data_IF_413782822491
#
_entry.id   IF_413782822491
#
_cell.length_a   1.000
_cell.length_b   1.000
_cell.length_c   1.000
_cell.angle_alpha   90.00
_cell.angle_beta   90.00
_cell.angle_gamma   90.00
#
_symmetry.space_group_name_H-M   'P 1'
#
loop_
_entity.id
_entity.type
_entity.pdbx_description
1 polymer ?
#
# COMPACT_ATOMS: atom_id res chain seq x y z
N UNK A 1 5.91 -12.41 -34.77
CA UNK A 1 6.94 -11.76 -34.68
C UNK A 1 7.84 -11.87 -32.85
N UNK A 2 8.68 -12.89 -32.96
CA UNK A 2 9.40 -13.11 -31.76
C UNK A 2 9.45 -11.81 -30.47
N UNK A 3 9.01 -11.75 -29.48
CA UNK A 3 9.79 -10.64 -28.94
C UNK A 3 11.27 -10.94 -27.99
N UNK A 4 12.00 -9.47 -28.50
CA UNK A 4 13.92 -9.96 -28.25
C UNK A 4 13.56 -10.22 -26.43
N UNK A 5 14.72 -10.40 -25.96
CA UNK A 5 15.19 -10.80 -24.82
C UNK A 5 15.95 -11.72 -24.16
N UNK A 6 16.75 -11.77 -23.03
CA UNK A 6 17.47 -12.82 -22.61
C UNK A 6 17.01 -14.57 -22.90
N UNK A 7 18.16 -15.02 -22.88
CA UNK A 7 17.51 -16.45 -22.86
C UNK A 7 17.71 -16.73 -21.56
N UNK A 8 17.19 -18.06 -20.74
CA UNK A 8 17.19 -18.58 -19.46
C UNK A 8 15.70 -17.50 -18.25
N UNK A 9 15.92 -18.21 -17.31
CA UNK A 9 15.47 -17.82 -16.03
C UNK A 9 15.85 -16.43 -15.28
N UNK A 10 15.43 -15.70 -15.45
CA UNK A 10 15.65 -14.08 -14.52
C UNK A 10 15.90 -14.09 -13.58
N UNK A 11 15.36 -15.04 -12.46
CA UNK A 11 14.75 -14.66 -11.36
C UNK A 11 15.71 -14.52 -10.27
N UNK A 12 16.97 -14.97 -10.55
CA UNK A 12 17.99 -14.71 -9.73
C UNK A 12 18.58 -13.42 -9.72
N UNK A 13 18.83 -12.90 -10.97
CA UNK A 13 19.29 -11.15 -11.11
C UNK A 13 18.28 -10.60 -10.72
N UNK A 14 17.18 -10.93 -10.90
CA UNK A 14 15.57 -10.26 -10.12
C UNK A 14 15.87 -10.38 -8.58
N UNK A 15 15.95 -11.21 -7.97
CA UNK A 15 15.79 -10.98 -6.54
C UNK A 15 17.09 -10.35 -6.17
N UNK A 16 18.63 -10.28 -7.11
CA UNK A 16 19.69 -9.37 -6.53
C UNK A 16 19.66 -8.35 -7.20
N UNK A 17 19.62 -7.29 -7.67
CA UNK A 17 19.12 -6.52 -8.29
C UNK A 17 18.09 -6.46 -9.50
N UNK A 18 16.58 -5.89 -8.88
CA UNK A 18 15.88 -5.65 -9.82
C UNK A 18 15.61 -4.30 -10.83
N UNK A 19 16.06 -3.05 -10.22
CA UNK A 19 16.19 -2.13 -10.90
C UNK A 19 17.45 -2.32 -12.23
N UNK A 20 18.71 -2.98 -11.51
CA UNK A 20 19.51 -3.34 -12.75
C UNK A 20 19.38 -4.45 -13.75
N UNK A 21 18.52 -4.83 -13.28
CA UNK A 21 17.71 -5.84 -14.44
C UNK A 21 17.15 -5.06 -15.21
N UNK A 22 16.19 -4.70 -14.98
CA UNK A 22 14.95 -3.66 -15.50
C UNK A 22 15.68 -2.58 -16.28
N UNK A 23 16.97 -1.96 -16.23
CA UNK A 23 17.91 -1.01 -16.92
C UNK A 23 18.22 -1.77 -17.66
N UNK A 24 19.59 -3.13 -17.71
CA UNK A 24 19.62 -3.79 -18.39
C UNK A 24 18.83 -3.99 -19.81
N UNK A 25 17.55 -4.68 -19.47
CA UNK A 25 16.37 -5.14 -20.46
C UNK A 25 16.56 -4.10 -21.36
N UNK A 26 16.28 -2.79 -21.31
CA UNK A 26 15.79 -1.41 -22.27
C UNK A 26 17.06 -1.75 -23.66
N UNK A 27 18.36 -2.43 -23.10
CA UNK A 27 18.92 -2.73 -24.67
C UNK A 27 18.35 -3.63 -25.26
N UNK A 28 17.55 -4.57 -25.21
CA UNK A 28 16.76 -5.61 -25.88
C UNK A 28 15.94 -4.63 -27.05
N UNK A 29 14.89 -3.56 -26.45
CA UNK A 29 14.11 -3.02 -27.01
C UNK A 29 12.93 -2.43 -26.31
N UNK A 30 11.68 -2.38 -27.04
CA UNK A 30 10.96 -1.73 -26.37
C UNK A 30 9.85 -2.54 -25.90
N UNK A 31 9.91 -4.03 -26.05
CA UNK A 31 9.23 -4.58 -25.50
C UNK A 31 10.59 -6.26 -25.39
N UNK A 32 10.47 -6.61 -24.35
CA UNK A 32 11.24 -7.56 -23.59
C UNK A 32 10.88 -8.54 -23.17
N UNK A 33 10.85 -9.56 -23.72
CA UNK A 33 10.23 -11.30 -23.63
C UNK A 33 11.45 -11.37 -21.90
N UNK A 34 10.52 -11.73 -20.78
CA UNK A 34 11.66 -12.69 -19.79
C UNK A 34 10.93 -13.84 -19.49
N UNK A 35 11.75 -14.69 -18.97
CA UNK A 35 11.00 -15.60 -18.12
C UNK A 35 11.73 -15.59 -16.74
N UNK A 36 10.76 -15.22 -15.60
CA UNK A 36 10.55 -15.13 -14.10
C UNK A 36 9.78 -16.03 -13.61
N UNK A 37 11.03 -16.87 -13.17
CA UNK A 37 10.08 -18.17 -12.22
C UNK A 37 9.73 -18.50 -12.70
N UNK A 38 9.85 -19.05 -14.06
CA UNK A 38 8.79 -19.96 -14.89
C UNK A 38 8.07 -19.17 -15.72
N UNK A 39 7.27 -17.81 -15.11
CA UNK A 39 6.32 -17.23 -16.07
C UNK A 39 6.98 -16.45 -17.19
N UNK A 40 6.27 -16.48 -17.92
CA UNK A 40 5.99 -15.98 -19.20
C UNK A 40 5.74 -14.33 -19.04
N UNK A 41 7.00 -13.82 -19.01
CA UNK A 41 6.60 -11.88 -18.49
C UNK A 41 6.84 -10.76 -19.73
N UNK A 42 6.51 -10.07 -19.96
CA UNK A 42 6.82 -8.91 -21.11
C UNK A 42 6.93 -7.62 -20.10
N UNK A 43 8.40 -6.97 -20.50
CA UNK A 43 8.34 -5.89 -19.76
C UNK A 43 8.47 -4.85 -20.93
N UNK A 44 7.39 -3.90 -20.35
CA UNK A 44 7.28 -2.59 -21.47
C UNK A 44 8.05 -1.51 -21.24
N UNK A 45 8.37 -1.14 -22.28
CA UNK A 45 9.13 0.44 -22.03
C UNK A 45 8.71 1.45 -22.81
N UNK A 46 7.54 0.77 -23.79
CA UNK A 46 6.83 1.89 -24.41
C UNK A 46 5.86 2.48 -23.80
N UNK A 47 6.09 4.00 -24.20
CA UNK A 47 4.98 4.82 -23.19
C UNK A 47 3.70 5.09 -24.36
N UNK A 48 3.52 4.34 -25.08
CA UNK A 48 2.27 4.45 -26.17
C UNK A 48 1.92 3.07 -25.85
N UNK A 49 2.12 1.92 -25.79
CA UNK A 49 1.68 0.69 -25.25
C UNK A 49 1.36 0.30 -23.86
N UNK A 50 2.34 1.22 -23.09
CA UNK A 50 1.78 1.14 -21.64
C UNK A 50 0.50 1.92 -21.30
N UNK A 51 0.24 3.52 -22.16
CA UNK A 51 -1.05 3.78 -22.04
C UNK A 51 -2.31 3.03 -22.44
N UNK A 52 -1.81 2.63 -23.67
CA UNK A 52 -3.02 1.46 -24.13
C UNK A 52 -3.42 0.67 -23.21
N UNK A 53 -2.48 -0.25 -22.53
CA UNK A 53 -2.48 -0.99 -21.49
C UNK A 53 -3.35 -0.66 -20.66
N UNK A 54 -2.94 0.39 -19.73
CA UNK A 54 -4.04 0.87 -18.71
C UNK A 54 -5.34 1.75 -18.89
N UNK A 55 -5.19 2.70 -20.10
CA UNK A 55 -6.24 3.44 -20.58
C UNK A 55 -7.61 2.16 -21.36
N UNK A 56 -6.89 1.33 -22.09
CA UNK A 56 -8.37 1.03 -23.23
C UNK A 56 -7.79 -0.50 -23.06
N UNK A 57 -7.06 -1.20 -22.21
CA UNK A 57 -6.63 -2.94 -22.04
C UNK A 57 -7.37 -3.00 -20.43
N UNK A 58 -7.28 -2.74 -19.63
CA UNK A 58 -7.05 -2.87 -18.46
C UNK A 58 -7.96 -3.98 -17.49
N UNK A 59 -8.88 -3.98 -18.61
CA UNK A 59 -10.33 -5.23 -18.47
C UNK A 59 -9.28 -6.64 -18.94
N UNK A 60 -7.95 -6.75 -19.70
CA UNK A 60 -7.34 -7.78 -19.71
C UNK A 60 -6.46 -8.02 -18.71
N UNK A 61 -5.93 -7.26 -17.90
CA UNK A 61 -5.00 -7.29 -16.63
C UNK A 61 -5.99 -7.30 -15.80
N UNK A 62 -5.58 -8.51 -15.17
CA UNK A 62 -5.88 -9.85 -13.64
C UNK A 62 -4.72 -9.07 -12.60
N UNK A 63 -5.09 -9.07 -11.48
CA UNK A 63 -4.67 -8.59 -10.14
C UNK A 63 -3.68 -9.62 -10.00
N UNK A 64 -2.25 -9.31 -9.65
CA UNK A 64 -1.25 -9.84 -9.54
C UNK A 64 -1.31 -10.73 -8.04
N UNK A 65 -0.44 -11.45 -8.17
CA UNK A 65 -0.30 -12.37 -6.67
C UNK A 65 -0.34 -11.59 -5.56
N UNK A 66 0.50 -10.92 -5.36
CA UNK A 66 0.72 -9.80 -4.09
C UNK A 66 -0.63 -8.90 -3.31
N UNK A 67 -1.62 -8.45 -4.57
CA UNK A 67 -2.67 -8.01 -4.18
C UNK A 67 -3.42 -8.73 -4.40
N UNK A 68 -3.27 -9.94 -4.57
CA UNK A 68 -4.42 -11.05 -4.60
C UNK A 68 -4.34 -11.46 -2.92
N UNK A 69 -2.89 -11.73 -2.13
CA UNK A 69 -2.43 -11.19 -0.64
C UNK A 69 -2.86 -10.88 0.23
N UNK A 70 -3.17 -9.83 -0.37
CA UNK A 70 -3.14 -8.19 0.62
C UNK A 70 -4.89 -7.86 0.34
N UNK A 71 -6.03 -8.45 -0.94
CA UNK A 71 -6.97 -8.92 -0.92
C UNK A 71 -7.77 -9.59 0.88
N UNK A 72 -6.96 -10.64 1.44
CA UNK A 72 -7.71 -11.02 2.77
C UNK A 72 -7.27 -10.05 3.45
N UNK A 73 -6.44 -9.28 3.56
CA UNK A 73 -6.10 -7.74 4.71
C UNK A 73 -7.51 -7.04 4.28
N UNK A 74 -7.97 -7.02 3.51
CA UNK A 74 -8.12 -5.58 2.57
C UNK A 74 -9.79 -5.57 2.34
N UNK A 75 -10.27 -7.01 1.98
CA UNK A 75 -10.94 -7.28 1.23
C UNK A 75 -11.78 -6.79 -0.51
N UNK A 76 -12.32 -6.25 -1.13
CA UNK A 76 -12.41 -5.35 -1.94
C UNK A 76 -12.33 -4.28 -1.78
N UNK A 77 -11.28 -3.76 -1.20
CA UNK A 77 -11.25 -2.59 -1.27
C UNK A 77 -10.21 -1.41 -2.57
N UNK A 78 -10.01 -0.25 -2.13
CA UNK A 78 -9.14 0.56 -2.93
C UNK A 78 -8.20 -0.26 -3.80
N UNK A 79 -7.18 -0.76 -3.14
CA UNK A 79 -5.90 -1.42 -3.25
C UNK A 79 -6.16 -2.85 -4.35
N UNK A 80 -7.16 -3.44 -3.81
CA UNK A 80 -7.61 -4.94 -4.22
C UNK A 80 -8.85 -5.36 -5.34
N UNK A 81 -9.22 -4.19 -5.63
CA UNK A 81 -10.62 -3.77 -6.84
C UNK A 81 -10.40 -4.11 -7.80
N UNK A 82 -10.32 -4.51 -9.01
CA UNK A 82 -10.35 -4.31 -10.06
C UNK A 82 -11.39 -4.08 -10.75
N UNK A 83 -12.72 -4.41 -10.46
CA UNK A 83 -14.03 -3.69 -10.52
C UNK A 83 -13.84 -2.62 -10.54
N UNK A 84 -14.17 -1.76 -12.15
CA UNK A 84 -14.16 -0.42 -12.03
C UNK A 84 -15.81 0.16 -11.76
N UNK A 85 -16.47 -0.81 -12.29
CA UNK A 85 -18.11 -0.23 -11.56
C UNK A 85 -18.14 -0.57 -10.12
N UNK A 86 -17.57 -1.04 -8.76
CA UNK A 86 -17.29 -0.84 -7.90
C UNK A 86 -16.14 0.17 -7.12
N UNK A 87 -15.53 -0.04 -7.77
CA UNK A 87 -14.04 0.57 -7.32
C UNK A 87 -14.03 2.19 -7.83
N UNK A 88 -14.79 2.61 -8.78
CA UNK A 88 -14.96 4.11 -8.73
C UNK A 88 -15.69 5.19 -8.26
N UNK A 89 -17.11 4.39 -7.90
CA UNK A 89 -17.35 5.16 -6.30
C UNK A 89 -16.66 4.67 -4.85
N UNK A 90 -16.34 3.92 -5.11
CA UNK A 90 -15.18 3.40 -3.69
C UNK A 90 -13.92 4.75 -3.61
N UNK A 91 -13.50 4.68 -4.70
CA UNK A 91 -12.55 5.74 -4.66
C UNK A 91 -12.63 6.82 -5.01
N UNK A 92 -13.89 7.51 -4.96
CA UNK A 92 -14.16 8.54 -5.35
C UNK A 92 -15.11 9.35 -4.10
N UNK A 93 -15.65 8.42 -2.79
CA UNK A 93 -16.11 8.54 -1.70
C UNK A 93 -14.74 8.95 -0.75
N UNK A 94 -13.50 8.18 -1.13
CA UNK A 94 -12.60 8.53 -0.19
C UNK A 94 -11.64 8.98 -0.36
N UNK A 95 -11.13 9.68 -2.15
CA UNK A 95 -10.70 10.88 -2.18
C UNK A 95 -10.94 12.44 -1.86
N UNK A 96 -12.83 12.35 -1.91
CA UNK A 96 -13.12 13.51 -1.97
C UNK A 96 -13.03 14.17 -0.52
N UNK A 97 -12.78 13.67 0.52
CA UNK A 97 -12.44 14.49 1.79
C UNK A 97 -10.80 14.18 1.45
N UNK A 98 -10.16 14.31 0.65
CA UNK A 98 -8.77 14.00 0.53
C UNK A 98 -7.88 15.22 -0.57
N UNK A 99 -9.18 16.24 -0.97
CA UNK A 99 -8.78 17.40 -1.53
C UNK A 99 -7.95 18.55 -1.08
N UNK A 100 -7.33 19.14 -2.04
CA UNK A 100 -6.91 20.24 -1.70
C UNK A 100 -7.10 21.36 -0.53
N UNK A 101 -8.34 21.73 -0.64
CA UNK A 101 -9.24 22.84 0.33
C UNK A 101 -9.02 21.67 1.52
N UNK A 102 -9.39 19.86 2.08
CA UNK A 102 -9.32 19.78 2.97
C UNK A 102 -8.41 19.08 4.15
N UNK A 103 -6.86 18.97 2.85
CA UNK A 103 -5.70 18.93 3.12
C UNK A 103 -5.13 20.16 3.77
N UNK A 104 -5.32 21.27 3.51
CA UNK A 104 -5.49 22.53 4.46
C UNK A 104 -6.07 22.22 6.05
N UNK A 105 -7.13 21.46 5.97
CA UNK A 105 -7.77 21.65 7.76
C UNK A 105 -6.58 20.79 8.58
N UNK A 106 -5.68 19.93 8.05
CA UNK A 106 -4.57 18.98 8.65
C UNK A 106 -3.57 19.52 8.54
N UNK A 107 -2.91 20.81 7.70
CA UNK A 107 -2.33 20.79 8.19
C UNK A 107 -1.03 21.52 9.42
N UNK A 108 -2.11 22.47 10.04
CA UNK A 108 -1.49 22.43 11.65
C UNK A 108 -1.33 21.29 12.41
N UNK A 109 -2.25 20.44 12.44
CA UNK A 109 -2.12 19.03 12.99
C UNK A 109 -0.82 18.18 12.46
N UNK A 110 -0.77 18.11 11.25
CA UNK A 110 0.61 17.58 10.96
C UNK A 110 1.97 18.31 11.37
N UNK A 111 2.01 19.57 11.63
CA UNK A 111 3.01 20.17 12.23
C UNK A 111 2.90 20.21 13.61
N UNK A 112 1.90 19.56 14.23
CA UNK A 112 1.64 19.52 15.78
C UNK A 112 2.04 18.23 16.08
N UNK A 113 2.15 16.86 14.82
CA UNK A 113 2.41 15.88 15.25
C UNK A 113 3.96 15.44 15.17
N UNK A 114 4.42 17.04 14.08
CA UNK A 114 6.05 16.39 13.35
C UNK A 114 7.02 17.08 14.85
N UNK A 115 6.53 18.22 15.33
CA UNK A 115 7.00 19.52 16.13
C UNK A 115 7.05 18.47 17.55
N UNK A 116 5.75 17.40 17.91
CA UNK A 116 5.99 16.30 19.23
C UNK A 116 7.02 15.57 19.01
N UNK A 117 7.60 15.16 17.82
CA UNK A 117 8.56 14.10 17.76
C UNK A 117 9.86 14.87 17.79
N UNK A 118 10.34 16.28 16.89
CA UNK A 118 11.33 17.10 16.87
C UNK A 118 11.87 16.95 18.34
N UNK A 119 10.50 17.66 19.31
CA UNK A 119 10.43 17.74 20.80
C UNK A 119 11.44 16.75 21.45
N UNK A 120 11.70 15.75 21.17
CA UNK A 120 12.45 14.57 21.61
C UNK A 120 13.84 14.39 21.29
N UNK A 121 13.80 15.14 20.73
CA UNK A 121 15.66 15.01 20.02
C UNK A 121 16.62 15.94 20.73
N UNK A 122 17.19 15.57 20.61
CA UNK A 122 18.34 16.07 21.30
C UNK A 122 19.76 16.66 20.04
N UNK A 123 20.22 17.68 20.57
CA UNK A 123 21.24 18.17 19.31
C UNK A 123 22.22 17.15 19.77
N UNK A 124 23.09 16.52 18.46
CA UNK A 124 23.67 15.31 18.28
C UNK A 124 23.36 14.40 18.50
N UNK A 125 21.94 13.85 18.54
CA UNK A 125 21.00 12.60 18.13
C UNK A 125 21.23 12.15 16.78
N UNK A 126 20.91 10.98 16.75
CA UNK A 126 21.33 10.35 15.26
C UNK A 126 19.88 9.11 14.95
N UNK A 127 19.17 9.84 14.87
CA UNK A 127 17.53 8.62 15.38
C UNK A 127 18.02 8.10 13.87
N UNK A 128 17.22 7.02 13.74
CA UNK A 128 17.14 6.07 12.67
C UNK A 128 15.49 6.71 11.94
N UNK A 129 16.46 7.11 10.61
CA UNK A 129 15.37 8.23 9.94
C UNK A 129 14.18 7.06 9.46
N UNK A 130 14.28 5.93 9.25
CA UNK A 130 13.19 4.90 8.64
C UNK A 130 12.76 4.94 9.81
N UNK A 131 12.86 4.22 11.01
CA UNK A 131 11.40 3.67 11.51
C UNK A 131 10.93 5.51 12.32
N UNK A 132 11.43 6.44 12.23
CA UNK A 132 11.00 7.56 12.43
C UNK A 132 10.31 8.55 11.67
N UNK A 133 10.26 8.12 10.24
CA UNK A 133 9.43 8.76 8.94
C UNK A 133 7.97 7.68 8.85
N UNK A 134 8.47 6.30 9.32
CA UNK A 134 7.32 5.54 9.17
C UNK A 134 6.29 5.45 10.33
N UNK A 135 6.84 6.49 11.74
CA UNK A 135 5.81 6.35 13.30
C UNK A 135 5.53 7.91 12.71
N UNK A 136 5.65 8.98 12.14
CA UNK A 136 5.37 10.24 12.26
C UNK A 136 4.37 9.91 10.72
N UNK A 137 4.56 8.94 9.95
CA UNK A 137 3.77 8.77 8.54
C UNK A 137 2.58 8.18 9.19
N UNK A 138 2.65 7.23 10.00
CA UNK A 138 1.54 6.77 10.56
C UNK A 138 0.35 7.64 11.62
N UNK A 139 1.33 7.92 12.39
CA UNK A 139 0.71 9.26 13.13
C UNK A 139 -0.40 9.89 12.03
N UNK A 140 0.36 10.81 11.24
CA UNK A 140 -0.44 11.78 10.41
C UNK A 140 -1.72 11.16 9.86
N UNK A 141 -1.82 10.15 9.26
CA UNK A 141 -2.80 8.78 8.49
C UNK A 141 -3.77 8.65 9.24
N UNK A 142 -3.25 8.66 10.64
CA UNK A 142 -4.33 8.15 11.19
C UNK A 142 -4.86 9.44 12.26
N UNK A 143 -4.23 10.47 11.96
CA UNK A 143 -4.81 11.53 12.39
C UNK A 143 -6.01 12.15 11.70
N UNK A 144 -5.02 11.88 9.93
CA UNK A 144 -6.47 12.35 8.86
C UNK A 144 -7.37 11.08 8.54
N UNK A 145 -7.31 10.39 9.14
CA UNK A 145 -8.53 9.05 9.02
C UNK A 145 -9.94 8.93 9.96
N UNK A 146 -8.85 9.61 11.63
CA UNK A 146 -10.04 9.50 12.21
C UNK A 146 -9.96 10.57 13.57
N UNK A 147 -9.48 11.64 13.42
CA UNK A 147 -9.63 13.10 14.03
C UNK A 147 -9.26 12.90 15.76
N UNK A 148 -8.45 11.58 15.95
CA UNK A 148 -7.76 11.18 17.26
C UNK A 148 -6.40 11.19 17.42
N UNK A 149 -5.74 11.90 18.39
CA UNK A 149 -4.89 11.83 18.96
C UNK A 149 -4.73 9.81 19.49
N UNK A 150 -3.57 9.47 18.30
CA UNK A 150 -4.04 7.81 18.46
C UNK A 150 -3.28 7.59 20.20
N UNK A 151 -3.89 6.95 20.54
CA UNK A 151 -2.93 6.55 21.91
C UNK A 151 -1.98 5.25 21.19
N UNK A 152 -0.97 5.25 22.65
CA UNK A 152 -0.06 4.68 22.14
C UNK A 152 -0.62 3.09 22.00
N UNK A 153 -1.37 2.96 22.22
CA UNK A 153 -2.14 1.71 22.38
C UNK A 153 -2.28 1.32 20.78
N UNK A 154 -2.68 2.42 20.05
CA UNK A 154 -3.48 2.48 18.67
C UNK A 154 -2.89 2.30 17.99
N UNK A 155 -1.36 3.22 18.13
CA UNK A 155 -0.27 3.20 17.35
C UNK A 155 -0.04 1.74 17.21
N UNK A 156 0.07 0.79 18.49
CA UNK A 156 0.53 -0.55 18.07
C UNK A 156 0.02 -1.63 17.65
N UNK A 157 -1.53 -1.28 17.77
CA UNK A 157 -2.36 -2.34 17.00
C UNK A 157 -2.23 -2.06 15.15
N UNK A 158 -2.30 -0.43 15.37
CA UNK A 158 -1.82 -0.36 13.17
C UNK A 158 -0.64 -0.88 13.00
N UNK A 159 0.72 -0.39 13.95
CA UNK A 159 1.66 -1.31 13.11
C UNK A 159 1.80 -2.19 13.35
N UNK A 160 0.92 -3.08 14.52
CA UNK A 160 1.04 -4.67 14.10
C UNK A 160 0.47 -5.07 12.75
N UNK A 161 -0.39 -4.47 12.60
CA UNK A 161 -1.30 -5.11 11.85
C UNK A 161 -0.66 -4.36 10.28
N UNK A 162 0.24 -3.41 10.10
CA UNK A 162 1.03 -2.81 8.82
C UNK A 162 2.13 -4.31 8.96
N UNK A 163 2.77 -4.50 9.71
CA UNK A 163 3.83 -5.80 9.85
C UNK A 163 3.21 -6.86 9.46
N UNK A 164 2.10 -7.40 9.42
CA UNK A 164 1.74 -8.43 9.56
C UNK A 164 0.88 -8.80 7.63
N UNK A 165 0.66 -7.37 7.77
CA UNK A 165 0.27 -7.43 6.24
C UNK A 165 1.42 -7.45 4.96
N UNK A 166 2.67 -6.57 5.21
CA UNK A 166 4.04 -6.56 4.40
C UNK A 166 4.21 -8.04 4.59
N UNK A 167 4.43 -8.91 5.78
CA UNK A 167 5.17 -10.60 5.75
C UNK A 167 4.40 -10.95 4.74
N UNK A 168 3.11 -11.25 4.85
CA UNK A 168 2.09 -11.53 3.86
C UNK A 168 2.59 -11.71 2.84
N UNK A 169 2.29 -10.17 2.07
CA UNK A 169 2.21 -9.62 0.97
C UNK A 169 3.63 -9.95 0.33
N UNK A 170 4.95 -10.25 1.22
CA UNK A 170 5.87 -10.57 0.41
C UNK A 170 6.21 -12.46 0.61
N UNK A 171 4.79 -13.13 1.26
CA UNK A 171 5.36 -14.38 1.60
C UNK A 171 5.37 -14.79 -0.09
N UNK A 172 6.56 -15.66 -0.16
CA UNK A 172 6.85 -16.56 -1.14
C UNK A 172 5.28 -17.37 -1.78
N UNK A 173 5.12 -16.86 -3.09
CA UNK A 173 3.29 -17.47 -3.41
C UNK A 173 3.40 -18.80 -3.81
N UNK A 174 4.84 -19.21 -4.09
CA UNK A 174 5.47 -21.05 -4.45
C UNK A 174 5.16 -21.88 -2.89
N UNK A 175 5.22 -21.34 -1.78
CA UNK A 175 5.81 -21.78 -0.67
C UNK A 175 4.73 -21.34 0.53
N UNK A 176 3.87 -20.68 0.40
CA UNK A 176 2.81 -20.92 1.24
C UNK A 176 1.48 -20.71 0.75
N UNK A 177 0.34 -21.63 1.08
CA UNK A 177 -1.08 -21.60 0.45
C UNK A 177 -1.81 -20.51 1.23
N UNK A 178 -2.01 -20.02 -0.28
CA UNK A 178 -2.92 -18.50 -0.29
C UNK A 178 -3.89 -18.66 0.45
N UNK A 179 -5.20 -19.53 0.62
CA UNK A 179 -6.33 -19.85 1.22
C UNK A 179 -5.88 -19.73 3.06
N UNK A 180 -5.10 -19.86 3.21
CA UNK A 180 -4.52 -20.31 4.52
C UNK A 180 -4.08 -19.17 5.17
N UNK A 181 -4.58 -18.10 5.67
CA UNK A 181 -4.18 -17.45 6.59
C UNK A 181 -3.31 -17.38 7.79
N UNK A 182 -1.72 -17.04 7.83
CA UNK A 182 -1.24 -16.86 9.89
C UNK A 182 -1.90 -16.64 10.81
N UNK A 183 -1.97 -17.48 11.73
CA UNK A 183 -2.78 -17.03 13.07
C UNK A 183 -2.87 -15.53 13.53
N UNK A 184 -1.21 -15.41 13.37
CA UNK A 184 -0.71 -14.01 13.94
C UNK A 184 -1.71 -12.97 12.88
N UNK A 185 -1.37 -12.90 11.17
CA UNK A 185 -2.33 -12.39 10.46
C UNK A 185 -3.58 -12.05 11.03
N UNK A 186 -4.26 -13.22 11.32
CA UNK A 186 -5.50 -13.18 11.36
C UNK A 186 -6.18 -12.48 12.73
N UNK A 187 -5.48 -12.69 13.92
CA UNK A 187 -5.19 -11.96 15.17
C UNK A 187 -4.98 -10.31 15.06
N UNK A 188 -4.01 -10.15 13.84
CA UNK A 188 -3.51 -8.34 13.85
C UNK A 188 -5.04 -7.24 12.98
N UNK A 189 -5.33 -8.21 11.79
CA UNK A 189 -6.37 -7.97 11.08
C UNK A 189 -7.51 -7.84 11.78
N UNK A 190 -8.12 -8.62 13.58
CA UNK A 190 -9.12 -9.06 13.92
C UNK A 190 -9.05 -7.09 15.17
N UNK A 191 -7.72 -7.40 15.68
CA UNK A 191 -7.24 -6.18 16.52
C UNK A 191 -7.19 -5.10 15.74
N UNK A 192 -7.37 -4.46 14.00
CA UNK A 192 -7.57 -3.59 13.60
C UNK A 192 -9.00 -2.99 13.10
N UNK A 193 -9.69 -4.48 13.00
CA UNK A 193 -11.30 -4.18 12.90
C UNK A 193 -11.50 -3.68 13.79
N UNK A 194 -11.19 -3.90 15.27
CA UNK A 194 -12.08 -3.83 16.44
C UNK A 194 -11.23 -2.13 16.74
N UNK A 195 -10.52 -2.04 17.01
CA UNK A 195 -10.32 -0.72 17.00
C UNK A 195 -10.75 0.38 16.01
N UNK A 196 -10.58 -0.13 15.22
CA UNK A 196 -11.85 0.83 13.66
C UNK A 196 -13.34 1.28 14.51
N UNK A 197 -13.81 -0.41 14.71
CA UNK A 197 -15.51 -0.24 14.77
C UNK A 197 -15.60 0.71 16.24
N UNK A 198 -14.30 0.43 17.40
CA UNK A 198 -14.13 1.55 18.15
C UNK A 198 -14.21 3.17 18.16
N UNK A 199 -13.49 3.53 17.40
CA UNK A 199 -13.04 4.64 16.68
C UNK A 199 -14.82 5.33 16.07
N UNK A 200 -15.42 4.33 15.11
CA UNK A 200 -16.79 4.69 14.79
C UNK A 200 -17.43 4.90 15.85
N UNK A 201 -17.77 3.58 16.77
CA UNK A 201 -19.10 3.44 17.65
C UNK A 201 -18.88 4.74 18.70
N UNK A 202 -17.57 5.58 18.66
CA UNK A 202 -17.27 6.60 20.32
C UNK A 202 -17.86 7.67 19.53
N UNK A 203 -18.28 7.70 18.33
CA UNK A 203 -18.39 9.19 17.39
C UNK A 203 -20.07 9.77 18.14
N UNK A 204 -19.67 10.51 18.11
CA UNK A 204 -21.56 11.47 18.25
C UNK A 204 -22.07 11.67 17.04
N UNK A 205 -23.13 10.89 16.82
CA UNK A 205 -23.98 11.49 15.83
C UNK A 205 -24.47 12.70 15.31
N UNK A 206 -24.31 13.94 16.01
CA UNK A 206 -24.60 14.71 15.67
C UNK A 206 -23.08 15.83 15.28
N UNK A 207 -22.05 14.96 15.47
CA UNK A 207 -20.94 15.84 14.86
C UNK A 207 -20.00 14.89 14.57
N UNK A 208 -19.78 14.35 13.31
CA UNK A 208 -19.25 13.33 12.98
C UNK A 208 -18.11 13.13 12.38
N UNK A 209 -17.14 14.38 12.99
CA UNK A 209 -15.56 15.05 13.01
C UNK A 209 -15.54 15.58 11.35
N UNK A 210 -14.23 15.91 11.65
CA UNK A 210 -13.41 16.48 10.21
C UNK A 210 -12.47 15.54 9.99
N UNK A 211 -12.75 14.89 9.73
CA UNK A 211 -11.75 13.26 8.72
C UNK A 211 -12.06 13.03 7.83
N UNK A 212 -11.49 11.95 7.28
CA UNK A 212 -11.92 11.30 6.17
C UNK A 212 -13.41 10.23 6.19
N UNK A 213 -13.52 9.72 7.72
CA UNK A 213 -14.62 8.82 8.27
C UNK A 213 -15.92 9.39 8.42
N UNK A 214 -15.72 10.88 8.66
CA UNK A 214 -17.34 12.10 9.16
C UNK A 214 -17.79 12.67 8.07
N UNK A 215 -17.31 12.10 6.88
CA UNK A 215 -17.47 13.04 5.55
C UNK A 215 -18.32 12.25 4.74
#
# INVERSE_FOLDING_TARGET
>A
MSIPGPSGDQIERFLADPEGLLHDLQSYGRFVHINLAGADTVVIYDVEASHRLFADKLDHVGMAAPFELLSHATGSGILTNYDWDTWRPRRRAIVKPLGARAVGQFHDRMIDIIDDELDQWTVGDHPDLTSTVRRLTLRVVADLLFTTDLTPDAVRVIDGAVEEIHLWAEADPAKVDLDIEPASFRKAIDDLDTFIRGVMDARPHDNPGNDMVGH
#
